data_IF_682269495116
#
_entry.id   IF_682269495116
#
_cell.length_a   1.000
_cell.length_b   1.000
_cell.length_c   1.000
_cell.angle_alpha   90.00
_cell.angle_beta   90.00
_cell.angle_gamma   90.00
#
_symmetry.space_group_name_H-M   'P 1'
#
loop_
_entity.id
_entity.type
_entity.pdbx_description
1 polymer ?
#
# COMPACT_ATOMS: atom_id res chain seq x y z
N UNK A 1 -15.01 27.83 -1.45
CA UNK A 1 -13.40 27.20 -1.05
C UNK A 1 -13.23 25.57 -0.32
N UNK A 2 -14.15 26.25 0.87
CA UNK A 2 -14.70 24.93 1.77
C UNK A 2 -15.06 23.46 1.28
N UNK A 3 -15.82 24.21 0.09
CA UNK A 3 -16.77 23.16 -0.90
C UNK A 3 -15.65 21.95 -1.70
N UNK A 4 -14.57 23.03 -2.18
CA UNK A 4 -13.69 22.73 -2.79
C UNK A 4 -12.58 21.77 -2.51
N UNK A 5 -12.31 22.17 -1.18
CA UNK A 5 -11.68 21.13 -0.63
C UNK A 5 -12.17 19.92 -0.33
N UNK A 6 -13.45 20.14 0.34
CA UNK A 6 -14.46 19.34 0.64
C UNK A 6 -13.85 17.62 -0.36
N UNK A 7 -14.91 18.30 -1.72
CA UNK A 7 -14.76 17.67 -2.82
C UNK A 7 -13.28 17.19 -2.99
N UNK A 8 -12.49 17.62 -2.72
CA UNK A 8 -11.02 17.10 -2.97
C UNK A 8 -10.60 16.19 -2.06
N UNK A 9 -10.78 16.09 -0.58
CA UNK A 9 -10.21 15.50 0.20
C UNK A 9 -11.32 13.79 0.00
N UNK A 10 -12.33 14.11 -0.42
CA UNK A 10 -13.53 12.87 -0.76
C UNK A 10 -13.20 12.18 -2.15
N UNK A 11 -12.82 13.16 -3.14
CA UNK A 11 -12.10 12.29 -3.89
C UNK A 11 -10.56 11.68 -4.06
N UNK A 12 -9.45 12.20 -2.88
CA UNK A 12 -8.73 11.59 -2.36
C UNK A 12 -8.72 10.36 -1.64
N UNK A 13 -10.11 10.01 -0.58
CA UNK A 13 -9.99 9.02 -0.24
C UNK A 13 -10.84 8.18 -0.97
N UNK A 14 -11.62 8.75 -1.87
CA UNK A 14 -12.49 7.44 -2.89
C UNK A 14 -11.30 7.05 -3.54
N UNK A 15 -10.27 7.70 -4.40
CA UNK A 15 -9.33 7.36 -4.86
C UNK A 15 -8.16 6.30 -4.31
N UNK A 16 -7.64 6.31 -3.03
CA UNK A 16 -7.15 5.20 -2.05
C UNK A 16 -7.98 4.16 -2.05
N UNK A 17 -9.08 4.52 -1.28
CA UNK A 17 -10.18 3.03 -0.96
C UNK A 17 -10.20 2.24 -2.23
N UNK A 18 -10.46 2.82 -3.50
CA UNK A 18 -9.77 2.27 -4.87
C UNK A 18 -9.25 1.44 -4.98
N UNK A 19 -7.92 1.92 -4.91
CA UNK A 19 -6.72 1.71 -5.16
C UNK A 19 -6.42 0.33 -4.27
N UNK A 20 -6.43 0.40 -2.73
CA UNK A 20 -6.33 -0.81 -1.95
C UNK A 20 -7.26 -1.59 -2.21
N UNK A 21 -8.60 -2.12 -2.72
CA UNK A 21 -9.59 -2.56 -2.98
C UNK A 21 -9.09 -3.32 -4.60
N UNK A 22 -8.61 -2.64 -5.27
CA UNK A 22 -7.58 -3.18 -6.40
C UNK A 22 -6.42 -4.15 -6.29
N UNK A 23 -5.63 -3.73 -5.27
CA UNK A 23 -4.60 -4.58 -5.00
C UNK A 23 -4.79 -5.46 -4.35
N UNK A 24 -5.97 -5.93 -3.09
CA UNK A 24 -6.73 -6.85 -2.09
C UNK A 24 -7.21 -7.47 -3.46
N UNK A 25 -7.85 -7.40 -4.38
CA UNK A 25 -7.90 -7.80 -5.18
C UNK A 25 -7.59 -8.89 -6.32
N UNK A 26 -6.17 -8.40 -6.64
CA UNK A 26 -5.42 -8.82 -7.20
C UNK A 26 -4.19 -9.74 -6.28
N UNK A 27 -4.11 -9.48 -5.08
CA UNK A 27 -3.40 -10.57 -3.91
C UNK A 27 -4.51 -11.68 -4.03
N UNK A 28 -5.66 -11.51 -4.05
CA UNK A 28 -6.36 -12.93 -3.93
C UNK A 28 -6.70 -13.49 -5.35
N UNK A 29 -6.70 -12.83 -6.49
CA UNK A 29 -6.27 -13.62 -7.58
C UNK A 29 -5.13 -14.44 -7.43
N UNK A 30 -4.39 -13.78 -7.26
CA UNK A 30 -2.62 -14.39 -7.06
C UNK A 30 -2.91 -15.60 -6.80
N UNK A 31 -3.08 -15.26 -5.23
CA UNK A 31 -2.93 -16.70 -4.30
C UNK A 31 -4.49 -17.39 -4.69
N UNK A 32 -5.43 -17.19 -5.73
CA UNK A 32 -6.43 -17.88 -6.14
C UNK A 32 -5.42 -19.17 -7.24
N UNK A 33 -4.27 -18.52 -7.67
CA UNK A 33 -3.87 -18.88 -8.72
C UNK A 33 -2.59 -20.65 -8.73
N UNK A 34 -2.77 -20.00 -7.20
CA UNK A 34 -0.95 -20.68 -5.98
C UNK A 34 -0.22 -19.87 -5.78
N UNK A 35 -0.45 -18.76 -6.15
CA UNK A 35 1.42 -18.01 -5.79
C UNK A 35 1.18 -17.50 -4.56
N UNK A 36 2.21 -17.42 -3.87
CA UNK A 36 2.11 -17.01 -2.55
C UNK A 36 2.99 -15.07 -2.22
N UNK A 37 2.45 -14.90 -1.67
CA UNK A 37 2.31 -13.14 -1.52
C UNK A 37 3.71 -12.71 -0.49
N UNK A 38 4.96 -12.64 -1.08
CA UNK A 38 5.87 -12.25 0.35
C UNK A 38 6.64 -11.27 0.02
N UNK A 39 6.75 -10.20 1.06
CA UNK A 39 7.77 -9.15 1.32
C UNK A 39 9.21 -9.35 2.61
N UNK A 40 9.70 -8.39 2.55
CA UNK A 40 11.06 -8.35 3.37
C UNK A 40 12.17 -7.71 2.52
N UNK A 41 13.22 -8.15 2.67
CA UNK A 41 14.32 -8.09 2.02
C UNK A 41 15.65 -7.59 2.76
N UNK A 42 16.31 -6.72 2.25
CA UNK A 42 17.44 -6.29 2.74
C UNK A 42 17.28 -5.33 4.06
N UNK A 43 17.55 -5.81 4.72
CA UNK A 43 17.63 -4.82 6.19
C UNK A 43 18.86 -3.89 6.71
N UNK A 44 20.20 -4.22 5.54
CA UNK A 44 21.52 -3.46 6.07
C UNK A 44 22.59 -3.60 4.74
N UNK A 45 23.74 -3.89 5.07
CA UNK A 45 24.73 -4.40 4.18
C UNK A 45 24.59 -5.92 3.99
N UNK A 46 24.74 -6.74 4.66
CA UNK A 46 24.45 -8.10 4.94
C UNK A 46 23.12 -8.71 5.22
N UNK A 47 22.18 -7.96 5.91
CA UNK A 47 21.04 -8.57 6.77
C UNK A 47 19.98 -8.34 5.99
N UNK A 48 19.41 -9.71 5.76
CA UNK A 48 18.20 -9.59 5.12
C UNK A 48 17.29 -10.72 5.99
N UNK A 49 15.88 -10.17 5.28
CA UNK A 49 14.63 -11.42 5.25
C UNK A 49 13.92 -11.72 4.42
N UNK A 50 12.79 -12.80 4.30
CA UNK A 50 12.17 -13.20 4.04
C UNK A 50 10.45 -13.33 4.29
N UNK A 51 9.76 -13.02 4.34
CA UNK A 51 8.56 -13.10 5.07
C UNK A 51 7.52 -13.26 4.43
N UNK A 52 6.56 -14.51 4.77
CA UNK A 52 5.17 -14.38 4.32
C UNK A 52 3.75 -13.31 4.74
N UNK A 53 3.91 -12.38 3.77
CA UNK A 53 3.06 -10.97 3.54
C UNK A 53 1.75 -11.11 4.58
N UNK A 54 0.77 -12.47 4.49
CA UNK A 54 -0.33 -12.80 4.88
C UNK A 54 -0.44 -12.77 6.26
N UNK A 55 0.90 -13.87 7.00
CA UNK A 55 0.97 -13.96 8.21
C UNK A 55 2.22 -13.45 8.93
N UNK A 56 3.08 -12.84 8.60
CA UNK A 56 4.08 -12.14 8.77
C UNK A 56 4.91 -13.26 9.62
N UNK A 57 4.85 -14.09 9.18
CA UNK A 57 6.08 -15.22 9.41
C UNK A 57 7.30 -14.65 8.76
N UNK A 58 8.29 -15.31 8.91
CA UNK A 58 9.87 -14.70 9.25
C UNK A 58 9.50 -16.18 8.10
N UNK A 59 9.71 -16.41 6.93
CA UNK A 59 10.82 -17.70 6.25
C UNK A 59 11.28 -17.96 5.59
N UNK A 60 12.34 -17.11 6.03
CA UNK A 60 14.14 -17.09 5.88
C UNK A 60 14.77 -15.88 6.38
N UNK A 61 15.91 -15.81 6.69
CA UNK A 61 16.59 -14.62 7.37
C UNK A 61 18.12 -14.99 7.28
N UNK A 62 19.01 -14.04 6.98
CA UNK A 62 20.69 -14.26 6.72
C UNK A 62 21.33 -12.95 6.98
N UNK A 63 22.11 -13.18 7.07
CA UNK A 63 23.47 -11.99 7.16
C UNK A 63 24.39 -11.91 6.09
N UNK A 64 24.31 -12.55 4.87
CA UNK A 64 25.46 -12.79 3.93
C UNK A 64 24.97 -12.05 2.70
N UNK A 65 23.70 -10.86 2.83
CA UNK A 65 23.51 -9.97 1.95
C UNK A 65 22.90 -10.25 0.48
N UNK A 66 22.81 -10.10 0.05
CA UNK A 66 22.15 -10.24 -1.46
C UNK A 66 22.06 -11.64 -1.82
N UNK A 67 23.78 -12.10 -2.09
CA UNK A 67 23.71 -13.99 -2.63
C UNK A 67 22.69 -14.70 -1.45
N UNK A 68 22.98 -14.34 -0.58
CA UNK A 68 22.08 -15.22 0.37
C UNK A 68 20.55 -15.29 0.29
N UNK A 69 20.36 -13.91 0.29
CA UNK A 69 19.13 -13.84 -0.21
C UNK A 69 18.42 -14.47 -1.34
N UNK A 70 18.91 -14.30 -2.35
CA UNK A 70 18.46 -15.05 -3.42
C UNK A 70 18.90 -16.27 -3.60
N UNK A 71 20.02 -17.31 -2.95
CA UNK A 71 19.93 -18.46 -2.65
C UNK A 71 18.66 -19.32 -1.97
N UNK A 72 18.61 -18.55 -1.05
CA UNK A 72 17.72 -18.53 -0.01
C UNK A 72 15.64 -18.32 -1.25
N UNK A 73 15.57 -18.07 -1.87
CA UNK A 73 14.67 -17.75 -2.74
C UNK A 73 14.81 -18.82 -3.70
N UNK A 74 15.65 -19.07 -4.16
CA UNK A 74 15.59 -20.18 -5.35
C UNK A 74 15.23 -21.57 -4.75
N UNK A 75 15.83 -21.88 -3.68
CA UNK A 75 15.52 -23.00 -1.93
C UNK A 75 14.40 -22.93 -2.17
N UNK A 76 13.51 -22.06 -1.52
CA UNK A 76 12.60 -22.06 -0.92
C UNK A 76 11.40 -21.66 -1.96
N UNK A 77 11.19 -20.95 -3.03
CA UNK A 77 10.58 -21.08 -4.45
C UNK A 77 11.10 -21.85 -5.46
N UNK A 78 11.52 -23.34 -5.83
CA UNK A 78 12.20 -23.39 -7.02
C UNK A 78 11.21 -23.58 -8.34
N UNK A 79 9.96 -23.29 -7.98
CA UNK A 79 9.04 -23.30 -8.73
C UNK A 79 8.53 -21.76 -9.39
N UNK A 80 9.14 -20.81 -8.56
CA UNK A 80 8.82 -19.91 -9.16
C UNK A 80 7.57 -19.17 -9.12
N UNK A 81 7.03 -18.78 -7.87
CA UNK A 81 5.47 -19.24 -7.33
C UNK A 81 5.11 -18.20 -6.61
N UNK A 82 5.81 -17.43 -6.33
CA UNK A 82 6.76 -16.48 -5.14
C UNK A 82 6.07 -15.15 -5.56
N UNK A 83 5.77 -14.17 -5.45
CA UNK A 83 5.56 -12.77 -5.73
C UNK A 83 5.91 -11.85 -4.45
N UNK A 84 6.41 -11.50 -4.91
CA UNK A 84 6.93 -9.95 -3.97
C UNK A 84 5.92 -8.67 -4.07
N UNK A 85 5.24 -8.13 -2.75
CA UNK A 85 4.23 -7.13 -2.65
C UNK A 85 5.16 -6.38 -3.25
N UNK A 86 5.87 -5.65 -3.67
CA UNK A 86 6.54 -4.13 -4.04
C UNK A 86 6.21 -4.62 -5.68
N UNK A 87 6.18 -5.90 -6.21
CA UNK A 87 5.81 -6.00 -7.50
C UNK A 87 4.29 -5.39 -7.92
N UNK A 88 3.26 -5.60 -7.05
CA UNK A 88 1.93 -5.75 -7.06
C UNK A 88 1.57 -4.42 -6.54
N UNK A 89 2.84 -3.52 -6.03
CA UNK A 89 2.23 -2.20 -6.01
C UNK A 89 2.92 -1.28 -6.84
N UNK A 90 3.92 -1.58 -7.07
CA UNK A 90 4.67 -1.51 -8.59
C UNK A 90 3.60 -0.66 -9.47
N UNK A 91 2.38 -1.53 -9.42
CA UNK A 91 1.12 -1.39 -10.56
C UNK A 91 0.06 -0.49 -10.21
N UNK A 92 0.54 0.11 -9.21
CA UNK A 92 -0.30 1.02 -8.63
C UNK A 92 0.10 2.21 -9.34
N UNK A 93 -1.04 2.43 -10.39
CA UNK A 93 -1.11 3.75 -11.00
C UNK A 93 -1.59 4.85 -9.87
N UNK A 94 -0.59 5.48 -9.33
CA UNK A 94 -0.56 6.31 -8.08
C UNK A 94 -1.39 7.65 -8.89
N UNK A 95 -3.02 7.54 -9.26
CA UNK A 95 -3.86 8.41 -10.12
C UNK A 95 -3.58 9.99 -9.19
N UNK A 96 -2.93 10.60 -9.28
CA UNK A 96 -2.79 11.88 -8.94
C UNK A 96 -4.33 12.74 -9.06
N UNK A 97 -5.19 13.18 -8.13
CA UNK A 97 -5.98 13.11 -7.56
C UNK A 97 -5.73 14.68 -8.18
N UNK A 98 -6.77 15.75 -9.49
CA UNK A 98 -6.70 16.97 -9.72
C UNK A 98 -8.67 17.27 -9.41
N UNK A 99 -8.07 18.05 -8.48
CA UNK A 99 -9.26 19.38 -8.32
C UNK A 99 -9.22 20.74 -9.14
N UNK A 100 -10.38 20.83 -9.82
CA UNK A 100 -10.37 21.86 -11.05
C UNK A 100 -9.95 23.63 -10.18
N UNK A 101 -9.13 24.26 -9.98
CA UNK A 101 -9.67 25.33 -9.23
C UNK A 101 -8.19 25.15 -8.11
N UNK A 102 -8.10 23.73 -7.76
CA UNK A 102 -7.44 24.10 -6.77
C UNK A 102 -6.05 23.97 -6.99
N UNK A 103 -4.90 24.64 -6.72
CA UNK A 103 -3.42 24.58 -6.84
C UNK A 103 -3.32 23.91 -6.03
N UNK A 104 -1.74 23.00 -6.91
CA UNK A 104 -1.22 22.07 -6.78
C UNK A 104 -0.84 21.13 -5.65
N UNK A 105 0.47 22.40 -4.95
CA UNK A 105 0.90 22.11 -3.73
C UNK A 105 -0.29 22.36 -2.22
N UNK A 106 -1.31 23.38 -2.89
CA UNK A 106 -2.21 23.01 -1.82
C UNK A 106 -2.94 22.00 -1.81
N UNK A 107 -3.44 21.38 -2.93
CA UNK A 107 -4.11 19.83 -3.16
C UNK A 107 -2.97 18.84 -2.04
N UNK A 108 -1.32 18.62 -2.83
CA UNK A 108 -0.55 17.18 -2.15
C UNK A 108 -0.67 17.99 -0.55
N UNK A 109 -0.71 18.66 -0.93
CA UNK A 109 -1.37 19.14 1.27
C UNK A 109 -2.33 18.81 1.72
N UNK A 110 -3.15 18.95 1.30
CA UNK A 110 -4.36 18.13 1.92
C UNK A 110 -4.64 16.60 1.80
N UNK A 111 -3.93 16.13 0.58
CA UNK A 111 -3.72 14.88 0.55
C UNK A 111 -3.17 14.17 1.39
N UNK A 112 -1.80 14.61 1.53
CA UNK A 112 -1.17 13.82 3.08
C UNK A 112 -2.16 14.32 4.31
N UNK A 113 -2.92 15.33 4.54
CA UNK A 113 -3.38 15.29 5.73
C UNK A 113 -5.05 14.41 5.56
N UNK A 114 -5.35 14.21 4.43
CA UNK A 114 -6.67 13.54 4.36
C UNK A 114 -5.76 12.08 4.66
N UNK A 115 -4.93 11.48 4.15
CA UNK A 115 -4.60 10.10 4.59
C UNK A 115 -3.49 10.09 5.51
N UNK A 116 -3.42 11.33 6.60
CA UNK A 116 -2.82 10.84 8.05
C UNK A 116 -3.97 10.27 9.03
N UNK A 117 -3.29 10.04 9.97
CA UNK A 117 -3.75 9.50 11.44
C UNK A 117 -4.82 9.97 12.10
N UNK A 118 -5.55 11.27 11.42
CA UNK A 118 -6.03 12.45 12.21
C UNK A 118 -7.93 12.21 11.61
N UNK A 119 -8.23 10.50 11.81
CA UNK A 119 -9.68 10.36 11.10
C UNK A 119 -10.72 11.39 11.59
N UNK A 120 -10.61 10.99 12.80
CA UNK A 120 -11.76 12.57 13.21
C UNK A 120 -12.01 13.81 13.29
N UNK A 121 -11.23 14.55 12.22
CA UNK A 121 -11.11 15.67 12.08
C UNK A 121 -11.03 15.85 10.61
N UNK A 122 -10.66 15.14 9.98
CA UNK A 122 -10.87 14.71 8.31
C UNK A 122 -12.71 14.30 8.08
N UNK A 123 -12.99 13.33 9.20
CA UNK A 123 -14.32 13.07 9.22
C UNK A 123 -15.50 14.08 10.10
N UNK A 124 -15.29 15.21 10.24
CA UNK A 124 -15.84 16.36 10.95
C UNK A 124 -16.06 17.30 9.40
N UNK A 125 -15.04 17.41 9.33
CA UNK A 125 -14.43 18.34 8.03
C UNK A 125 -15.56 17.98 6.59
N UNK A 126 -15.30 17.01 6.23
CA UNK A 126 -16.26 16.41 5.21
C UNK A 126 -17.64 15.28 5.87
N UNK A 127 -18.18 15.54 6.59
CA UNK A 127 -19.42 15.29 7.53
C UNK A 127 -19.56 13.35 6.85
N UNK A 128 -18.22 13.11 6.99
CA UNK A 128 -18.60 11.53 6.86
C UNK A 128 -18.56 10.96 8.48
N UNK A 129 -18.46 9.61 8.59
CA UNK A 129 -18.62 8.80 10.05
C UNK A 129 -17.33 8.83 9.74
N UNK A 130 -16.65 8.92 11.18
CA UNK A 130 -15.03 8.31 11.39
C UNK A 130 -14.59 7.01 11.10
N UNK A 131 -15.57 5.97 11.22
CA UNK A 131 -14.90 4.45 11.02
C UNK A 131 -14.83 4.93 9.19
N UNK A 132 -15.82 5.13 8.17
CA UNK A 132 -15.56 5.36 7.03
C UNK A 132 -14.15 5.91 6.36
N UNK A 133 -13.71 6.95 7.25
CA UNK A 133 -12.45 7.63 6.67
C UNK A 133 -11.39 6.77 7.13
N UNK A 134 -11.59 6.46 8.48
CA UNK A 134 -10.60 5.06 8.90
C UNK A 134 -10.42 4.14 7.52
N UNK A 135 -11.33 3.11 7.50
CA UNK A 135 -11.47 2.02 6.01
C UNK A 135 -11.39 2.99 4.78
N UNK A 136 -11.15 4.16 4.49
CA UNK A 136 -10.65 4.80 3.27
C UNK A 136 -9.58 5.65 3.40
N UNK A 137 -8.48 5.16 4.59
CA UNK A 137 -7.41 5.87 5.01
C UNK A 137 -6.71 4.60 5.01
N UNK A 138 -7.60 3.46 5.64
CA UNK A 138 -6.67 1.86 5.76
C UNK A 138 -5.59 1.78 4.45
N UNK A 139 -4.43 1.37 4.11
CA UNK A 139 -3.78 0.98 3.12
C UNK A 139 -2.96 1.86 2.31
N UNK A 140 -2.79 3.36 3.07
CA UNK A 140 -1.63 4.17 2.63
C UNK A 140 0.06 3.45 3.34
#
# INVERSE_FOLDING_TARGET
MSDLLQTHIIAVLEANHAVAGRTRRLIEELEGQGHRIISGGQLGESAWDIIDWRTNEILAAGDDGLEGYAAAGDELDPDGTWIHRDRILEDEDLSYVSTPGLPDGLAETIEDWALGEDAEEVAEFIGWTVAKVEEYQAES
#
